data_IF_658577799754
#
_entry.id   IF_658577799754
#
_cell.length_a   1.000
_cell.length_b   1.000
_cell.length_c   1.000
_cell.angle_alpha   90.00
_cell.angle_beta   90.00
_cell.angle_gamma   90.00
#
_symmetry.space_group_name_H-M   'P 1'
#
loop_
_entity.id
_entity.type
_entity.pdbx_description
1 polymer ?
#
# COMPACT_ATOMS: atom_id res chain seq x y z
N UNK A 1 41.80 40.49 -20.15
CA UNK A 1 40.95 39.59 -19.41
C UNK A 1 41.79 38.69 -18.78
N UNK A 2 42.02 38.63 -17.03
CA UNK A 2 43.13 37.56 -16.83
C UNK A 2 42.13 36.08 -16.99
N UNK A 3 43.06 34.84 -17.40
CA UNK A 3 42.57 33.63 -17.62
C UNK A 3 41.80 32.99 -16.06
N UNK A 4 41.83 33.79 -15.02
CA UNK A 4 41.13 33.63 -13.81
C UNK A 4 39.70 34.20 -13.76
N UNK A 5 39.87 35.32 -14.69
CA UNK A 5 38.02 36.59 -14.19
C UNK A 5 37.29 35.73 -15.67
N UNK A 6 37.97 35.75 -16.40
CA UNK A 6 37.38 34.56 -17.12
C UNK A 6 36.66 33.28 -16.75
N UNK A 7 37.26 32.41 -16.18
CA UNK A 7 36.93 31.31 -15.60
C UNK A 7 35.88 31.40 -14.67
N UNK A 8 35.68 32.84 -13.92
CA UNK A 8 35.21 32.71 -12.84
C UNK A 8 33.57 32.96 -13.27
N UNK A 9 33.87 33.92 -14.53
CA UNK A 9 32.62 34.24 -14.81
C UNK A 9 31.82 33.46 -15.66
N UNK A 10 32.52 32.26 -16.69
CA UNK A 10 31.75 30.93 -16.84
C UNK A 10 31.07 30.68 -16.00
N UNK A 11 31.91 29.91 -14.57
CA UNK A 11 31.19 29.55 -13.46
C UNK A 11 30.22 29.66 -12.92
N UNK A 12 29.96 31.13 -12.86
CA UNK A 12 28.90 31.93 -12.19
C UNK A 12 27.57 31.59 -13.07
N UNK A 13 27.84 32.01 -14.69
CA UNK A 13 26.97 31.58 -15.45
C UNK A 13 26.35 30.25 -15.21
N UNK A 14 27.51 28.89 -15.50
CA UNK A 14 27.02 27.86 -15.30
C UNK A 14 25.86 27.05 -14.33
N UNK A 15 26.62 27.93 -13.09
CA UNK A 15 25.93 27.49 -12.01
C UNK A 15 24.33 28.24 -11.97
N UNK A 16 24.56 29.24 -12.84
CA UNK A 16 22.98 30.04 -12.71
C UNK A 16 22.17 29.49 -13.60
N UNK A 17 22.63 29.05 -14.94
CA UNK A 17 21.83 27.87 -15.54
C UNK A 17 21.73 26.32 -15.18
N UNK A 18 22.22 25.68 -14.09
CA UNK A 18 21.83 24.35 -13.02
C UNK A 18 20.92 24.88 -12.57
N UNK A 19 20.78 26.04 -11.81
CA UNK A 19 19.63 26.43 -10.84
C UNK A 19 18.86 27.00 -11.40
N UNK A 20 18.82 27.65 -12.67
CA UNK A 20 17.55 28.01 -13.85
C UNK A 20 16.69 26.76 -13.71
N UNK A 21 17.65 25.46 -14.50
CA UNK A 21 16.83 24.59 -14.81
C UNK A 21 16.50 23.89 -13.79
N UNK A 22 17.06 23.16 -12.94
CA UNK A 22 16.52 22.97 -11.40
C UNK A 22 15.17 23.39 -10.77
N UNK A 23 15.13 24.78 -11.22
CA UNK A 23 14.01 25.60 -10.51
C UNK A 23 12.99 25.19 -11.53
N UNK A 24 13.11 25.26 -13.05
CA UNK A 24 12.67 24.80 -14.02
C UNK A 24 11.41 23.51 -13.63
N UNK A 25 12.65 22.67 -13.55
CA UNK A 25 11.90 21.16 -13.19
C UNK A 25 10.89 20.65 -11.85
N UNK A 26 11.12 21.75 -10.90
CA UNK A 26 10.14 21.43 -9.91
C UNK A 26 8.78 21.80 -10.12
N UNK A 27 9.00 22.91 -11.04
CA UNK A 27 7.58 23.13 -11.53
C UNK A 27 6.94 22.64 -12.41
N UNK A 28 7.63 21.57 -13.02
CA UNK A 28 6.88 20.68 -14.43
C UNK A 28 6.61 19.59 -13.42
N UNK A 29 5.05 19.79 -14.14
CA UNK A 29 4.17 18.63 -13.28
C UNK A 29 4.57 17.35 -13.80
N UNK A 30 4.96 16.31 -12.96
CA UNK A 30 5.33 15.04 -13.65
C UNK A 30 3.71 14.23 -13.84
N UNK A 31 3.74 14.05 -15.42
CA UNK A 31 2.83 13.24 -15.63
C UNK A 31 2.70 11.89 -15.01
N UNK A 32 1.60 11.73 -14.15
CA UNK A 32 1.69 10.65 -13.41
C UNK A 32 1.11 10.84 -12.38
N UNK A 33 1.67 12.27 -10.88
CA UNK A 33 1.55 12.52 -9.95
C UNK A 33 0.00 12.49 -9.51
N UNK A 34 -0.89 12.80 -10.23
CA UNK A 34 -2.26 13.13 -10.02
C UNK A 34 -3.08 11.53 -10.50
N UNK A 35 -2.55 10.79 -10.82
CA UNK A 35 -3.47 9.43 -11.31
C UNK A 35 -3.28 8.88 -10.18
N UNK A 36 -2.33 8.75 -9.17
CA UNK A 36 -2.33 7.94 -7.88
C UNK A 36 -2.80 8.70 -6.76
N UNK A 37 -2.72 10.26 -6.54
CA UNK A 37 -3.61 10.80 -5.72
C UNK A 37 -5.31 10.33 -5.61
N UNK A 38 -5.38 10.74 -7.67
CA UNK A 38 -6.89 10.14 -7.41
C UNK A 38 -6.88 8.69 -6.93
N UNK A 39 -6.93 7.48 -7.88
CA UNK A 39 -6.73 6.50 -7.42
C UNK A 39 -6.62 6.19 -5.48
N UNK A 40 -5.70 6.96 -4.76
CA UNK A 40 -5.96 6.57 -3.55
C UNK A 40 -6.84 7.30 -2.82
N UNK A 41 -7.44 8.01 -3.38
CA UNK A 41 -9.02 9.11 -3.08
C UNK A 41 -9.87 8.04 -3.20
N UNK A 42 -10.06 7.21 -4.32
CA UNK A 42 -11.28 6.42 -4.61
C UNK A 42 -10.86 5.10 -3.97
N UNK A 43 -10.16 4.31 -3.53
CA UNK A 43 -9.74 3.36 -2.36
C UNK A 43 -10.29 3.65 -1.00
N UNK A 44 -10.07 4.91 -0.17
CA UNK A 44 -10.48 5.32 0.41
C UNK A 44 -11.72 5.51 0.64
N UNK A 45 -12.41 6.00 -0.14
CA UNK A 45 -14.12 6.23 -0.11
C UNK A 45 -15.11 4.72 -0.27
N UNK A 46 -14.25 4.00 -1.02
CA UNK A 46 -14.57 2.34 -1.37
C UNK A 46 -14.70 1.65 -0.01
N UNK A 47 -13.60 1.95 0.87
CA UNK A 47 -13.53 1.18 2.55
C UNK A 47 -14.62 1.83 3.02
N UNK A 48 -14.79 2.75 3.40
CA UNK A 48 -15.88 4.15 3.96
C UNK A 48 -16.99 3.50 3.53
N UNK A 49 -17.61 3.13 2.29
CA UNK A 49 -18.83 2.70 1.73
C UNK A 49 -18.67 1.24 2.38
N UNK A 50 -17.67 0.30 2.02
CA UNK A 50 -17.73 -1.07 2.96
C UNK A 50 -18.21 -0.65 4.33
N UNK A 51 -17.45 0.33 5.27
CA UNK A 51 -17.47 0.01 6.74
C UNK A 51 -18.93 0.30 7.50
N UNK A 52 -20.13 1.60 6.15
CA UNK A 52 -21.21 1.70 6.12
C UNK A 52 -22.34 0.51 5.41
N UNK A 53 -22.10 -0.66 5.18
CA UNK A 53 -22.78 -1.31 4.89
C UNK A 53 -23.37 -1.96 5.63
N UNK A 54 -24.65 -1.68 6.49
CA UNK A 54 -24.94 -2.49 7.41
C UNK A 54 -25.97 -3.51 6.66
N UNK A 55 -25.09 -4.64 7.04
CA UNK A 55 -25.84 -5.95 6.04
C UNK A 55 -27.25 -6.38 7.15
N UNK A 56 -28.15 -6.30 5.99
CA UNK A 56 -29.48 -6.83 6.23
C UNK A 56 -29.69 -7.94 6.63
N UNK A 57 -29.67 -8.25 8.44
CA UNK A 57 -29.63 -9.73 8.94
C UNK A 57 -30.46 -9.97 9.37
N UNK A 58 -31.75 -9.16 8.82
CA UNK A 58 -33.16 -10.01 8.91
C UNK A 58 -33.42 -11.49 8.23
N UNK A 59 -32.79 -11.88 7.27
CA UNK A 59 -32.84 -13.15 6.53
C UNK A 59 -31.80 -14.25 7.56
N UNK A 60 -31.59 -14.21 8.20
CA UNK A 60 -31.30 -14.75 8.93
C UNK A 60 -31.92 -14.95 10.44
N UNK A 61 -33.30 -14.03 10.30
CA UNK A 61 -34.17 -14.53 11.44
C UNK A 61 -35.26 -15.46 11.41
N UNK A 62 -35.34 -15.93 9.83
CA UNK A 62 -36.20 -17.05 9.41
C UNK A 62 -35.97 -17.92 10.22
N UNK A 63 -36.78 -18.61 10.21
CA UNK A 63 -36.54 -19.68 11.17
C UNK A 63 -35.88 -21.31 10.84
N UNK A 64 -36.56 -21.30 9.06
CA UNK A 64 -34.73 -22.05 8.45
C UNK A 64 -33.90 -22.10 9.02
N UNK A 65 -33.35 -20.80 9.30
CA UNK A 65 -31.79 -20.33 9.42
C UNK A 65 -31.97 -20.70 10.82
N UNK A 66 -32.60 -20.65 11.92
CA UNK A 66 -32.42 -21.05 13.58
C UNK A 66 -32.22 -22.28 13.47
N UNK A 67 -33.26 -23.04 12.76
CA UNK A 67 -33.53 -24.40 13.21
C UNK A 67 -32.54 -25.78 12.47
N UNK A 68 -31.36 -24.48 11.38
CA UNK A 68 -30.12 -25.29 11.62
C UNK A 68 -29.51 -26.26 13.09
N UNK A 69 -29.27 -27.28 13.01
CA UNK A 69 -29.08 -28.09 14.20
C UNK A 69 -27.42 -27.91 14.07
N UNK A 70 -26.73 -27.74 15.73
CA UNK A 70 -25.35 -27.24 16.00
C UNK A 70 -24.62 -28.24 15.03
N UNK A 71 -23.32 -28.04 14.16
CA UNK A 71 -22.74 -28.63 13.51
C UNK A 71 -22.21 -29.36 14.28
N UNK A 72 -21.83 -30.61 14.36
CA UNK A 72 -21.57 -31.63 14.95
C UNK A 72 -20.09 -31.31 15.87
N UNK A 73 -19.82 -31.38 16.84
CA UNK A 73 -18.22 -30.78 16.82
C UNK A 73 -17.80 -31.84 16.30
N UNK A 74 -16.71 -31.84 15.10
CA UNK A 74 -15.93 -32.70 14.55
C UNK A 74 -14.99 -33.26 15.49
N UNK A 75 -14.81 -34.29 16.32
CA UNK A 75 -13.48 -34.10 17.63
C UNK A 75 -12.42 -33.72 16.33
N UNK A 76 -11.53 -32.86 16.80
CA UNK A 76 -10.50 -32.41 16.45
C UNK A 76 -9.36 -33.54 16.24
N UNK A 77 -8.83 -33.55 15.29
CA UNK A 77 -7.87 -34.77 15.65
C UNK A 77 -6.66 -34.51 16.45
N UNK A 78 -6.08 -35.41 17.14
CA UNK A 78 -5.19 -35.20 18.21
C UNK A 78 -3.81 -34.29 17.26
N UNK A 79 -3.56 -33.22 17.68
CA UNK A 79 -2.62 -32.41 16.93
C UNK A 79 -1.42 -33.09 17.66
N UNK A 80 -0.41 -34.29 17.01
CA UNK A 80 0.68 -34.65 17.03
C UNK A 80 1.86 -33.72 16.84
N UNK A 81 2.71 -33.44 18.44
CA UNK A 81 3.49 -32.18 18.24
C UNK A 81 4.57 -32.24 17.40
N UNK A 82 5.02 -32.04 16.31
CA UNK A 82 5.92 -31.63 15.51
C UNK A 82 7.38 -31.95 16.26
N UNK A 83 8.31 -32.76 15.52
CA UNK A 83 9.48 -32.59 16.30
C UNK A 83 10.29 -31.16 16.35
N UNK A 84 10.79 -31.18 17.39
CA UNK A 84 10.99 -29.68 17.61
C UNK A 84 12.30 -29.31 16.79
N UNK A 85 12.69 -30.39 16.23
CA UNK A 85 13.88 -30.28 14.67
C UNK A 85 13.75 -31.39 13.83
N UNK A 86 13.34 -30.95 13.16
CA UNK A 86 12.78 -31.30 11.76
C UNK A 86 13.93 -32.52 11.31
N UNK A 87 15.12 -32.30 10.84
CA UNK A 87 16.59 -32.44 10.61
C UNK A 87 16.95 -33.73 11.74
N UNK A 88 16.41 -33.68 12.71
CA UNK A 88 17.19 -34.89 13.59
C UNK A 88 17.25 -36.39 13.02
N UNK A 89 18.00 -36.80 13.03
CA UNK A 89 17.90 -38.58 13.04
C UNK A 89 16.95 -39.33 13.91
N UNK A 90 15.97 -39.95 13.06
CA UNK A 90 15.45 -40.97 13.73
C UNK A 90 15.73 -41.95 14.40
N UNK A 91 15.72 -42.14 15.75
CA UNK A 91 15.99 -43.01 16.58
C UNK A 91 15.29 -44.50 16.40
#
# INVERSE_FOLDING_TARGET
>A
MNRNTFFSLALVVLLGVIGYTWYGYLETPVPGADTERASFSKILTEVRLLKTLDLDTSLFQDRFFRDLEEPQEIPQPDVTPGRENPFAPFK
#
